data_IF_464054150837
#
_entry.id   IF_464054150837
#
_cell.length_a   1.000
_cell.length_b   1.000
_cell.length_c   1.000
_cell.angle_alpha   90.00
_cell.angle_beta   90.00
_cell.angle_gamma   90.00
#
_symmetry.space_group_name_H-M   'P 1'
#
loop_
_entity.id
_entity.type
_entity.pdbx_description
1 polymer ?
#
# COMPACT_ATOMS: atom_id res chain seq x y z
N UNK A 1 -14.31 -2.30 -76.31
CA UNK A 1 -15.11 -1.18 -76.89
C UNK A 1 -15.68 0.29 -75.25
N UNK A 2 -15.15 0.92 -75.66
CA UNK A 2 -15.91 2.44 -75.08
C UNK A 2 -16.98 2.69 -76.20
N UNK A 3 -18.20 3.14 -75.34
CA UNK A 3 -18.23 4.41 -74.72
C UNK A 3 -19.10 4.92 -73.53
N UNK A 4 -19.42 5.34 -72.73
CA UNK A 4 -19.79 7.17 -72.78
C UNK A 4 -19.59 7.90 -71.59
N UNK A 5 -19.22 9.15 -71.19
CA UNK A 5 -19.39 10.18 -70.39
C UNK A 5 -20.47 10.78 -70.38
N UNK A 6 -20.97 11.17 -68.90
CA UNK A 6 -22.34 12.13 -69.05
C UNK A 6 -21.07 13.44 -67.87
N UNK A 7 -22.21 14.32 -68.67
CA UNK A 7 -21.45 15.69 -69.15
C UNK A 7 -21.19 16.51 -67.89
N UNK A 8 -19.83 17.47 -67.89
CA UNK A 8 -19.40 18.67 -67.61
C UNK A 8 -20.44 19.76 -67.47
N UNK A 9 -21.04 20.45 -66.29
CA UNK A 9 -21.27 21.72 -66.19
C UNK A 9 -20.81 22.30 -65.04
N UNK A 10 -20.38 23.47 -66.09
CA UNK A 10 -19.41 24.96 -64.95
C UNK A 10 -20.51 26.42 -65.35
N UNK A 11 -20.36 27.18 -64.05
CA UNK A 11 -20.77 27.92 -63.52
C UNK A 11 -21.60 28.97 -63.46
N UNK A 12 -21.94 29.92 -62.94
CA UNK A 12 -22.50 31.38 -62.71
C UNK A 12 -21.93 32.23 -61.70
N UNK A 13 -21.17 33.10 -62.04
CA UNK A 13 -20.45 34.17 -61.19
C UNK A 13 -21.68 35.21 -61.10
N UNK A 14 -21.37 35.49 -59.90
CA UNK A 14 -20.97 36.93 -58.99
C UNK A 14 -21.02 37.41 -57.72
N UNK A 15 -20.80 39.23 -58.03
CA UNK A 15 -19.81 40.08 -57.06
C UNK A 15 -20.13 39.93 -55.19
N UNK A 16 -18.80 40.85 -54.72
CA UNK A 16 -19.58 41.17 -53.35
C UNK A 16 -20.42 42.02 -52.92
N UNK A 17 -20.85 42.20 -51.86
CA UNK A 17 -21.22 43.08 -51.14
C UNK A 17 -21.82 43.26 -49.43
N UNK A 18 -20.19 44.09 -49.48
CA UNK A 18 -19.94 44.49 -47.98
C UNK A 18 -21.74 46.15 -47.82
N UNK A 19 -21.68 45.94 -46.68
CA UNK A 19 -22.07 47.09 -45.28
C UNK A 19 -22.57 46.65 -44.23
N UNK A 20 -22.46 47.49 -43.31
CA UNK A 20 -21.49 48.67 -42.72
C UNK A 20 -21.21 48.40 -41.15
N UNK A 21 -20.30 50.17 -41.02
CA UNK A 21 -20.07 50.06 -39.76
C UNK A 21 -20.67 50.97 -39.41
N UNK A 22 -21.29 50.04 -37.78
CA UNK A 22 -22.03 51.15 -36.98
C UNK A 22 -21.30 51.30 -35.94
N UNK A 23 -20.66 52.24 -34.81
CA UNK A 23 -19.64 51.99 -33.70
C UNK A 23 -21.01 52.56 -32.86
N UNK A 24 -20.89 51.80 -31.33
CA UNK A 24 -21.50 52.22 -30.66
C UNK A 24 -20.41 52.39 -29.36
N UNK A 25 -20.39 54.00 -28.75
CA UNK A 25 -19.65 54.66 -27.16
C UNK A 25 -21.14 54.18 -26.08
N UNK A 26 -20.46 52.91 -25.48
CA UNK A 26 -20.89 53.05 -23.85
C UNK A 26 -19.74 52.52 -23.09
N UNK A 27 -19.24 53.23 -22.06
CA UNK A 27 -18.53 53.43 -20.83
C UNK A 27 -18.45 52.22 -20.30
N UNK A 28 -17.22 52.36 -19.41
CA UNK A 28 -17.29 51.01 -18.55
C UNK A 28 -17.35 51.55 -17.11
N UNK A 29 -18.94 50.69 -16.18
CA UNK A 29 -18.93 50.57 -14.93
C UNK A 29 -18.12 49.71 -14.26
N UNK A 30 -17.22 49.38 -13.86
CA UNK A 30 -16.51 49.38 -12.98
C UNK A 30 -17.20 48.36 -11.61
N UNK A 31 -17.29 46.86 -11.85
CA UNK A 31 -17.36 46.02 -10.99
C UNK A 31 -16.43 45.16 -11.00
N UNK A 32 -15.45 44.56 -9.74
CA UNK A 32 -14.65 44.05 -9.28
C UNK A 32 -15.43 42.72 -9.50
N UNK A 33 -14.61 41.98 -10.37
CA UNK A 33 -15.11 40.11 -10.45
C UNK A 33 -13.73 40.02 -9.25
N UNK A 34 -14.87 38.96 -8.31
CA UNK A 34 -14.07 38.48 -7.66
C UNK A 34 -12.88 37.30 -7.66
N UNK A 35 -11.94 36.79 -7.16
CA UNK A 35 -10.92 35.98 -7.26
C UNK A 35 -11.35 34.96 -7.76
N UNK A 36 -10.56 34.13 -8.83
CA UNK A 36 -11.37 33.15 -8.99
C UNK A 36 -10.87 32.00 -8.06
N UNK A 37 -11.42 31.28 -7.52
CA UNK A 37 -10.73 30.18 -6.73
C UNK A 37 -11.19 28.95 -7.58
N UNK A 38 -9.88 28.62 -8.44
CA UNK A 38 -9.79 27.54 -8.94
C UNK A 38 -9.65 26.40 -7.87
N UNK A 39 -10.19 25.37 -7.73
CA UNK A 39 -10.15 24.08 -7.84
C UNK A 39 -10.04 22.93 -8.37
N UNK A 40 -8.92 22.11 -8.95
CA UNK A 40 -9.48 20.85 -9.86
C UNK A 40 -10.17 19.93 -9.58
N UNK A 41 -11.16 19.79 -10.67
CA UNK A 41 -12.35 19.07 -10.44
C UNK A 41 -11.66 18.06 -11.44
N UNK A 42 -11.16 17.03 -10.73
CA UNK A 42 -10.87 15.44 -11.42
C UNK A 42 -12.51 15.07 -11.32
N UNK A 43 -12.60 14.52 -12.87
CA UNK A 43 -14.22 14.24 -13.06
C UNK A 43 -14.06 12.54 -12.77
N UNK A 44 -12.92 11.97 -12.73
CA UNK A 44 -12.72 10.67 -12.09
C UNK A 44 -11.94 10.03 -11.17
N UNK A 45 -12.06 9.73 -9.81
CA UNK A 45 -11.69 9.45 -8.73
C UNK A 45 -10.22 8.53 -9.60
N UNK A 46 -9.02 9.17 -9.57
CA UNK A 46 -7.95 8.63 -10.10
C UNK A 46 -7.16 7.23 -9.85
N UNK A 47 -7.18 6.29 -10.35
CA UNK A 47 -6.25 4.78 -9.22
C UNK A 47 -5.22 5.01 -8.74
N UNK A 48 -4.45 6.46 -9.35
CA UNK A 48 -3.24 6.71 -8.47
C UNK A 48 -3.38 7.79 -7.58
N UNK A 49 -2.49 7.64 -6.75
CA UNK A 49 -2.38 8.75 -5.72
C UNK A 49 -1.14 9.55 -5.98
N UNK A 50 -1.15 11.22 -5.65
CA UNK A 50 0.03 11.92 -6.14
C UNK A 50 0.77 11.74 -4.40
N UNK A 51 1.93 11.16 -4.68
CA UNK A 51 2.92 11.23 -3.43
C UNK A 51 3.31 12.44 -2.35
N UNK A 52 2.96 13.80 -3.22
CA UNK A 52 3.52 14.65 -3.09
C UNK A 52 1.91 16.04 -3.41
N UNK A 53 1.76 16.58 -2.61
CA UNK A 53 1.18 18.27 -3.48
C UNK A 53 1.76 19.13 -4.37
N UNK A 54 1.64 19.30 -4.95
CA UNK A 54 2.63 20.25 -6.29
C UNK A 54 2.09 21.59 -5.93
N UNK A 55 3.48 22.30 -5.49
CA UNK A 55 3.81 23.54 -4.90
C UNK A 55 4.32 24.54 -6.15
N UNK A 56 3.50 25.25 -6.24
CA UNK A 56 3.32 26.11 -7.25
C UNK A 56 4.28 27.58 -7.11
N UNK A 57 4.68 27.67 -8.25
CA UNK A 57 5.86 29.14 -8.07
C UNK A 57 5.13 29.94 -9.15
N UNK A 58 5.01 31.52 -9.01
CA UNK A 58 4.85 31.99 -10.19
C UNK A 58 6.09 32.34 -11.17
N UNK A 59 5.96 31.93 -12.23
CA UNK A 59 7.77 32.12 -13.50
C UNK A 59 7.58 33.47 -13.46
N UNK A 60 7.64 34.58 -12.66
CA UNK A 60 8.09 35.63 -13.30
C UNK A 60 7.87 36.29 -11.83
N UNK A 61 9.15 36.57 -11.03
CA UNK A 61 8.69 37.51 -9.78
C UNK A 61 9.02 38.78 -10.55
N UNK A 62 8.60 39.78 -10.89
CA UNK A 62 9.02 41.49 -11.46
C UNK A 62 9.73 41.67 -10.05
N UNK A 63 10.83 41.80 -10.26
CA UNK A 63 11.73 43.05 -9.85
C UNK A 63 10.92 44.14 -10.46
N UNK A 64 10.70 44.66 -9.26
CA UNK A 64 9.91 46.37 -9.37
C UNK A 64 9.95 47.20 -10.49
N UNK A 65 9.45 47.36 -11.21
CA UNK A 65 9.22 48.67 -12.24
C UNK A 65 7.81 48.66 -12.33
N UNK A 66 7.29 49.89 -12.35
CA UNK A 66 6.00 50.81 -12.40
C UNK A 66 5.38 50.53 -13.07
N UNK A 67 4.84 49.04 -13.89
CA UNK A 67 4.27 48.74 -14.80
C UNK A 67 3.51 47.87 -14.73
N UNK A 68 1.96 47.49 -14.97
CA UNK A 68 1.33 46.48 -14.58
C UNK A 68 1.33 45.61 -15.43
N UNK A 69 1.81 44.48 -15.32
CA UNK A 69 2.10 43.16 -16.41
C UNK A 69 0.38 43.19 -17.11
N UNK A 70 0.63 43.13 -18.21
CA UNK A 70 -0.60 43.27 -19.05
C UNK A 70 -0.74 41.33 -18.97
N UNK A 71 -0.63 40.71 -18.42
CA UNK A 71 -1.19 39.26 -18.68
C UNK A 71 -1.14 38.55 -17.10
N UNK A 72 -1.71 37.84 -16.01
CA UNK A 72 -1.90 37.44 -15.01
C UNK A 72 -0.75 36.33 -14.77
N UNK A 73 -0.20 35.83 -14.43
CA UNK A 73 1.13 35.32 -14.12
C UNK A 73 0.68 33.83 -13.61
N UNK A 74 1.26 33.22 -14.44
CA UNK A 74 1.47 31.69 -15.06
C UNK A 74 1.96 30.91 -13.57
N UNK A 75 1.02 30.18 -13.40
CA UNK A 75 1.81 29.42 -12.57
C UNK A 75 2.27 27.94 -12.22
N UNK A 76 3.27 27.32 -12.65
CA UNK A 76 3.56 26.53 -12.75
C UNK A 76 3.92 25.19 -11.46
N UNK A 77 3.87 24.06 -11.32
CA UNK A 77 4.03 23.13 -10.66
C UNK A 77 5.63 23.52 -10.69
N UNK A 78 6.31 23.46 -9.68
CA UNK A 78 7.57 23.20 -9.74
C UNK A 78 7.94 21.90 -9.32
N UNK A 79 7.52 20.60 -8.79
CA UNK A 79 7.33 19.41 -8.84
C UNK A 79 6.40 18.86 -9.50
N UNK A 80 6.38 17.84 -10.54
CA UNK A 80 4.86 17.36 -10.84
C UNK A 80 4.56 16.05 -10.24
N UNK A 81 3.29 16.00 -9.19
CA UNK A 81 3.51 14.79 -8.42
C UNK A 81 3.82 13.35 -9.13
N UNK A 82 4.47 12.83 -8.57
CA UNK A 82 5.04 11.13 -9.43
C UNK A 82 3.43 10.29 -8.73
N UNK A 83 2.82 9.95 -9.86
CA UNK A 83 1.60 9.02 -9.16
C UNK A 83 2.13 7.50 -9.00
N UNK A 84 1.98 6.98 -8.17
CA UNK A 84 2.14 5.33 -7.69
C UNK A 84 0.96 4.70 -7.86
N UNK A 85 1.16 3.32 -8.24
CA UNK A 85 -0.26 2.69 -8.67
C UNK A 85 -0.76 2.41 -6.85
N UNK A 86 -1.62 2.02 -6.75
CA UNK A 86 -2.40 2.04 -5.37
C UNK A 86 -2.40 0.17 -5.64
N UNK A 87 -2.50 -0.65 -4.23
CA UNK A 87 -2.09 -1.54 -3.73
C UNK A 87 -4.50 -1.53 -3.30
N UNK A 88 -4.97 -2.14 -3.73
CA UNK A 88 -6.22 -1.99 -3.25
C UNK A 88 -6.27 -3.61 -2.92
N UNK A 89 -6.00 -4.93 -3.35
CA UNK A 89 -6.81 -5.67 -3.18
C UNK A 89 -5.14 -6.81 -3.40
N UNK A 90 -5.19 -7.91 -2.51
CA UNK A 90 -4.36 -9.10 -2.64
C UNK A 90 -3.59 -9.42 -3.90
N UNK A 91 -4.38 -9.66 -4.43
CA UNK A 91 -4.04 -9.45 -5.88
C UNK A 91 -3.18 -9.03 -6.46
N UNK A 92 -3.22 -7.45 -6.10
CA UNK A 92 -2.90 -6.23 -6.19
C UNK A 92 -1.13 -6.61 -6.30
N UNK A 93 -1.12 -7.02 -4.45
CA UNK A 93 -0.19 -7.16 -3.88
C UNK A 93 0.99 -8.15 -4.12
N UNK A 94 0.43 -9.62 -4.10
CA UNK A 94 0.58 -10.49 -5.34
C UNK A 94 1.91 -9.91 -6.14
N UNK A 95 0.82 -9.23 -7.41
CA UNK A 95 1.22 -8.83 -8.21
C UNK A 95 2.70 -8.13 -7.79
N UNK A 96 2.59 -7.20 -7.39
CA UNK A 96 3.46 -6.12 -7.11
C UNK A 96 4.88 -7.07 -6.32
N UNK A 97 4.74 -7.76 -5.20
CA UNK A 97 5.68 -9.40 -4.77
C UNK A 97 6.50 -9.51 -5.79
N UNK A 98 5.65 -10.13 -6.91
CA UNK A 98 6.00 -11.12 -7.76
C UNK A 98 6.85 -10.37 -9.04
N UNK A 99 6.96 -9.37 -8.92
CA UNK A 99 7.54 -7.86 -9.64
C UNK A 99 9.09 -7.66 -9.09
N UNK A 100 8.77 -7.77 -7.74
CA UNK A 100 9.44 -7.32 -6.59
C UNK A 100 10.86 -8.53 -7.00
N UNK A 101 10.13 -9.46 -6.30
CA UNK A 101 10.84 -10.60 -6.35
C UNK A 101 11.68 -11.21 -7.42
N UNK A 102 11.69 -11.07 -8.79
CA UNK A 102 12.19 -11.35 -10.22
C UNK A 102 13.01 -9.99 -10.31
N UNK A 103 12.74 -9.27 -9.78
CA UNK A 103 13.87 -8.15 -10.45
C UNK A 103 14.44 -7.10 -9.29
N UNK A 104 14.10 -7.47 -7.95
CA UNK A 104 14.32 -6.23 -6.94
C UNK A 104 13.66 -4.28 -7.29
N UNK A 105 12.97 -4.75 -7.85
CA UNK A 105 12.01 -3.32 -8.38
C UNK A 105 10.74 -3.76 -8.70
N UNK A 106 10.24 -2.67 -8.30
CA UNK A 106 8.56 -2.24 -8.33
C UNK A 106 7.72 -1.36 -8.96
N UNK A 107 6.90 -0.99 -9.42
CA UNK A 107 6.35 0.49 -9.71
C UNK A 107 5.66 0.70 -8.91
N UNK A 108 5.54 0.37 -7.59
CA UNK A 108 4.87 0.88 -6.49
C UNK A 108 6.05 1.65 -5.36
N UNK A 109 7.41 1.65 -6.19
CA UNK A 109 8.65 2.13 -5.67
C UNK A 109 9.27 0.89 -4.69
N UNK A 110 10.31 1.32 -3.84
CA UNK A 110 11.11 0.43 -2.71
C UNK A 110 9.60 -0.38 -1.44
N UNK A 111 9.93 -1.31 -1.52
CA UNK A 111 8.84 -2.32 -1.03
C UNK A 111 8.51 -1.84 0.32
N UNK A 112 9.59 -1.50 1.31
CA UNK A 112 8.46 -1.02 2.82
C UNK A 112 7.76 0.54 2.58
N UNK A 113 7.73 1.05 1.14
CA UNK A 113 6.61 2.39 1.27
C UNK A 113 5.41 2.11 0.21
N UNK A 114 5.76 0.77 -0.04
CA UNK A 114 4.04 0.05 -0.36
C UNK A 114 2.94 0.70 0.76
N UNK A 115 1.44 1.10 0.15
CA UNK A 115 0.55 1.76 1.02
C UNK A 115 -0.27 -0.01 0.54
N UNK A 116 -0.21 -0.62 1.46
CA UNK A 116 -0.82 -1.93 2.17
C UNK A 116 -2.19 -1.74 2.56
N UNK A 117 -2.43 -0.61 2.98
CA UNK A 117 -3.70 -0.82 3.89
C UNK A 117 -4.80 -0.71 3.67
N UNK A 118 -5.42 -1.30 2.48
CA UNK A 118 -6.58 -1.41 1.60
C UNK A 118 -6.58 -2.93 2.23
N UNK A 119 -5.49 -3.54 2.08
CA UNK A 119 -5.79 -5.32 1.55
C UNK A 119 -5.72 -5.59 3.15
N UNK A 120 -6.59 -6.72 3.18
CA UNK A 120 -7.43 -7.80 4.19
C UNK A 120 -6.63 -8.80 4.57
N UNK A 121 -6.17 -9.25 3.01
CA UNK A 121 -5.48 -10.99 2.86
C UNK A 121 -3.90 -11.28 2.88
N UNK A 122 -3.15 -11.00 4.16
CA UNK A 122 -1.98 -11.17 4.01
C UNK A 122 -0.96 -12.68 3.69
N UNK A 123 -2.27 -13.50 3.68
CA UNK A 123 -1.77 -15.17 3.49
C UNK A 123 -0.51 -15.44 2.49
N UNK A 124 0.12 -16.01 2.70
CA UNK A 124 1.45 -16.81 2.29
C UNK A 124 2.06 -15.80 1.36
N UNK A 125 2.35 -14.18 1.22
CA UNK A 125 2.75 -13.21 0.65
C UNK A 125 4.01 -13.40 0.29
N UNK A 126 4.74 -14.31 1.36
CA UNK A 126 6.38 -13.99 1.46
C UNK A 126 6.59 -16.01 1.43
N UNK A 127 5.93 -16.51 1.58
CA UNK A 127 5.85 -17.60 1.23
C UNK A 127 7.15 -18.18 0.39
N UNK A 128 8.35 -19.12 0.94
CA UNK A 128 8.88 -19.33 -0.20
C UNK A 128 10.26 -18.34 -0.76
N UNK A 129 10.18 -17.32 -0.08
CA UNK A 129 10.97 -16.06 -0.40
C UNK A 129 12.10 -16.62 0.05
N UNK A 130 13.16 -17.21 0.34
CA UNK A 130 14.33 -17.97 0.52
C UNK A 130 15.04 -16.22 1.66
N UNK A 131 15.19 -15.62 0.27
CA UNK A 131 16.27 -14.17 0.39
C UNK A 131 15.58 -13.13 0.78
N UNK A 132 14.30 -12.94 1.51
CA UNK A 132 13.59 -11.44 1.56
C UNK A 132 13.54 -11.69 2.65
N UNK A 133 14.36 -9.89 2.85
CA UNK A 133 14.44 -9.27 4.47
C UNK A 133 14.75 -7.75 4.39
N UNK A 134 13.76 -7.50 3.13
CA UNK A 134 13.30 -6.01 2.88
C UNK A 134 12.70 -5.20 4.25
N UNK A 135 12.93 -4.36 4.89
CA UNK A 135 12.04 -4.00 5.91
C UNK A 135 11.19 -2.90 5.35
N UNK A 136 9.62 -3.51 6.17
CA UNK A 136 8.68 -3.56 5.61
C UNK A 136 7.79 -3.25 7.49
N UNK A 137 8.34 -3.14 8.30
CA UNK A 137 7.63 -2.37 9.22
C UNK A 137 6.84 -1.58 9.04
N UNK A 138 7.16 -0.27 8.13
CA UNK A 138 6.31 0.56 8.44
C UNK A 138 4.87 0.11 7.49
N UNK A 139 4.33 -0.85 7.11
CA UNK A 139 3.14 -1.52 6.63
C UNK A 139 1.65 -1.17 7.27
N UNK A 140 1.20 -0.46 6.83
CA UNK A 140 -0.17 -0.58 7.96
C UNK A 140 -0.80 -1.32 7.81
N UNK A 141 -1.21 -2.38 8.74
CA UNK A 141 -1.60 -3.49 8.71
C UNK A 141 -3.17 -3.82 9.45
N UNK A 142 -3.34 -2.72 9.59
CA UNK A 142 -5.03 -2.17 10.61
C UNK A 142 -5.90 -2.87 9.89
N UNK A 143 -6.26 -3.15 8.94
CA UNK A 143 -7.26 -4.02 8.00
C UNK A 143 -7.05 -5.70 7.91
N UNK A 144 -5.95 -5.52 8.29
CA UNK A 144 -5.42 -7.34 7.86
C UNK A 144 -5.64 -7.93 8.96
N UNK A 145 -7.25 -9.67 7.99
CA UNK A 145 -7.43 -10.41 8.85
C UNK A 145 -7.21 -11.74 8.80
N UNK A 146 -6.10 -12.20 7.68
CA UNK A 146 -5.39 -13.19 7.34
C UNK A 146 -3.92 -12.92 7.05
N UNK A 147 -3.22 -13.34 7.95
CA UNK A 147 -1.58 -13.75 8.16
C UNK A 147 -1.29 -14.72 7.61
N UNK A 148 -1.88 -15.95 7.25
CA UNK A 148 -1.72 -17.29 7.78
C UNK A 148 -0.48 -17.67 6.72
N UNK A 149 0.65 -18.46 7.02
CA UNK A 149 2.00 -18.43 5.86
C UNK A 149 2.90 -17.41 5.25
N UNK A 150 2.49 -16.33 6.19
CA UNK A 150 2.89 -15.03 5.31
C UNK A 150 4.60 -15.43 5.05
N UNK A 151 5.55 -15.86 6.12
CA UNK A 151 6.83 -15.86 5.97
C UNK A 151 6.72 -17.36 6.12
N UNK A 152 6.00 -18.41 6.12
CA UNK A 152 6.37 -19.55 5.42
C UNK A 152 7.77 -19.93 4.66
N UNK A 153 8.67 -20.73 5.32
CA UNK A 153 10.13 -20.90 4.30
C UNK A 153 10.65 -19.15 4.12
N UNK A 154 10.48 -18.29 4.97
CA UNK A 154 11.42 -17.02 4.43
C UNK A 154 12.32 -17.42 5.24
N UNK A 155 13.84 -18.07 4.76
CA UNK A 155 13.99 -18.39 5.92
C UNK A 155 15.91 -16.87 6.33
N UNK A 156 15.70 -16.16 5.53
CA UNK A 156 16.15 -14.78 5.64
C UNK A 156 15.27 -14.07 6.38
N UNK A 157 14.53 -14.32 6.96
CA UNK A 157 13.48 -12.54 7.11
C UNK A 157 13.94 -12.64 8.56
N UNK A 158 14.08 -11.94 9.18
CA UNK A 158 14.27 -11.24 10.78
C UNK A 158 14.29 -9.66 10.48
N UNK A 159 13.29 -8.89 10.11
CA UNK A 159 12.51 -7.59 9.95
C UNK A 159 12.05 -7.67 11.53
N UNK A 160 12.27 -6.43 11.90
CA UNK A 160 11.32 -5.91 13.21
C UNK A 160 9.57 -5.62 12.98
N UNK A 161 9.20 -6.46 13.53
CA UNK A 161 7.15 -6.40 12.97
C UNK A 161 6.48 -5.54 14.37
N UNK A 162 7.06 -5.02 15.78
CA UNK A 162 6.51 -4.67 16.54
C UNK A 162 5.37 -3.96 16.65
N UNK A 163 5.70 -2.87 15.25
CA UNK A 163 4.98 -1.54 15.29
C UNK A 163 3.44 -2.13 14.44
N UNK A 164 3.68 -3.34 14.01
CA UNK A 164 2.19 -3.57 13.34
C UNK A 164 0.86 -3.83 14.10
N UNK A 165 -0.20 -3.21 13.51
CA UNK A 165 -1.65 -3.77 14.27
C UNK A 165 -2.26 -5.17 14.00
N UNK A 166 -2.34 -6.01 14.46
CA UNK A 166 -3.01 -6.82 14.40
C UNK A 166 -4.11 -7.26 15.22
N UNK A 167 -4.80 -6.64 15.55
CA UNK A 167 -5.97 -6.50 16.62
C UNK A 167 -7.08 -7.18 15.77
N UNK A 168 -7.25 -7.30 14.10
CA UNK A 168 -8.07 -7.56 13.36
C UNK A 168 -7.67 -8.85 12.73
N UNK A 169 -6.55 -9.28 12.74
CA UNK A 169 -6.13 -10.81 12.54
C UNK A 169 -6.96 -11.98 12.97
N UNK A 170 -6.93 -13.23 12.18
CA UNK A 170 -7.90 -14.29 12.74
C UNK A 170 -7.42 -15.31 12.55
N UNK A 171 -6.22 -14.85 11.33
CA UNK A 171 -5.70 -16.68 11.41
C UNK A 171 -4.05 -16.13 11.35
N UNK A 172 -3.00 -17.02 12.02
CA UNK A 172 -1.54 -16.68 11.82
C UNK A 172 -1.09 -18.23 11.37
N UNK A 173 -2.11 -19.03 11.35
CA UNK A 173 -0.98 -20.60 11.55
C UNK A 173 0.29 -20.11 10.41
N UNK A 174 0.91 -21.13 10.38
CA UNK A 174 2.35 -21.49 10.03
C UNK A 174 2.87 -20.30 9.69
N UNK A 175 2.81 -18.81 9.75
CA UNK A 175 3.18 -17.44 9.94
C UNK A 175 4.47 -17.54 9.64
N UNK A 176 5.25 -18.02 10.92
CA UNK A 176 6.53 -17.81 10.48
C UNK A 176 7.48 -19.05 10.38
N UNK A 177 6.57 -20.42 9.89
CA UNK A 177 7.01 -21.93 9.74
C UNK A 177 8.37 -22.19 8.94
N UNK A 178 8.87 -23.34 9.48
CA UNK A 178 10.26 -23.93 8.27
C UNK A 178 9.41 -25.58 8.18
N UNK A 179 8.39 -25.64 6.80
CA UNK A 179 8.49 -26.66 6.66
C UNK A 179 9.13 -27.63 5.75
N UNK A 180 10.55 -27.21 5.32
CA UNK A 180 11.27 -27.91 4.91
C UNK A 180 12.50 -28.04 6.25
N UNK A 181 13.16 -29.35 5.86
CA UNK A 181 14.39 -29.59 7.20
C UNK A 181 15.68 -29.34 6.58
N UNK A 182 15.98 -28.71 5.60
CA UNK A 182 16.94 -28.37 5.39
C UNK A 182 17.65 -26.88 5.85
N UNK A 183 16.58 -26.28 5.70
CA UNK A 183 16.78 -24.48 6.02
C UNK A 183 16.03 -24.33 6.84
N UNK A 184 16.33 -23.36 7.57
CA UNK A 184 15.43 -22.65 8.73
C UNK A 184 15.06 -21.51 8.79
N UNK A 185 13.66 -20.78 9.25
CA UNK A 185 13.74 -20.01 9.43
C UNK A 185 14.51 -19.15 10.81
N UNK A 186 15.37 -18.07 10.29
CA UNK A 186 16.09 -17.44 11.51
C UNK A 186 15.21 -16.12 12.36
N UNK A 187 13.58 -16.00 12.02
CA UNK A 187 13.49 -15.10 12.47
C UNK A 187 13.26 -15.43 13.72
N UNK A 188 13.78 -13.97 14.63
CA UNK A 188 13.51 -13.91 16.20
C UNK A 188 13.25 -12.52 16.95
N UNK A 189 12.56 -11.67 16.19
CA UNK A 189 11.96 -10.69 16.62
C UNK A 189 11.02 -10.26 17.56
N UNK A 190 10.94 -9.56 18.96
CA UNK A 190 10.34 -9.21 19.67
C UNK A 190 8.79 -9.09 19.23
N UNK A 191 7.86 -10.28 19.43
CA UNK A 191 6.18 -9.96 18.98
C UNK A 191 5.27 -9.48 20.49
N UNK A 192 6.20 -9.43 21.71
CA UNK A 192 4.70 -9.29 22.68
C UNK A 192 4.25 -8.49 22.67
N UNK A 193 4.49 -6.90 21.81
CA UNK A 193 3.24 -6.14 21.92
C UNK A 193 1.69 -6.42 20.94
N UNK A 194 2.34 -7.35 20.33
CA UNK A 194 1.10 -7.78 19.24
C UNK A 194 -0.37 -8.07 20.27
N UNK A 195 -1.33 -7.30 19.74
CA UNK A 195 -2.82 -7.59 20.00
C UNK A 195 -3.35 -9.09 19.76
N UNK A 196 -3.11 -10.10 19.93
CA UNK A 196 -3.57 -11.55 19.02
C UNK A 196 -4.97 -11.99 19.83
N UNK A 197 -5.80 -11.01 20.39
CA UNK A 197 -7.53 -11.02 20.96
C UNK A 197 -8.18 -11.85 19.90
N UNK A 198 -8.21 -11.63 18.95
CA UNK A 198 -8.91 -11.86 17.54
C UNK A 198 -8.82 -12.91 17.40
N UNK A 199 -7.73 -13.38 17.25
CA UNK A 199 -6.86 -14.66 16.65
C UNK A 199 -7.57 -15.96 17.03
N UNK A 200 -7.98 -16.98 16.15
CA UNK A 200 -8.88 -18.21 16.37
C UNK A 200 -7.42 -19.69 15.80
N UNK A 201 -6.84 -18.95 14.99
CA UNK A 201 -5.72 -19.97 14.50
C UNK A 201 -4.48 -19.60 14.69
N UNK A 202 -3.46 -20.17 15.04
CA UNK A 202 -2.23 -19.76 15.22
C UNK A 202 -1.61 -21.20 14.89
N UNK A 203 -2.02 -22.29 15.15
CA UNK A 203 -1.33 -23.74 14.07
C UNK A 203 0.09 -23.82 13.91
N UNK A 204 0.88 -23.94 14.36
CA UNK A 204 2.26 -24.06 13.63
C UNK A 204 2.77 -22.53 13.82
N UNK A 205 2.43 -21.82 14.37
CA UNK A 205 3.14 -20.42 13.80
C UNK A 205 4.48 -20.35 13.67
N UNK A 206 4.82 -20.83 14.70
CA UNK A 206 7.00 -20.80 14.82
C UNK A 206 7.25 -22.68 14.77
N UNK A 207 6.51 -23.27 13.61
CA UNK A 207 6.95 -24.59 13.71
C UNK A 207 8.21 -24.59 12.95
N UNK A 208 8.97 -25.36 13.76
CA UNK A 208 10.74 -25.67 13.15
C UNK A 208 11.33 -23.62 13.10
N UNK A 209 10.99 -23.00 13.58
CA UNK A 209 11.61 -22.17 14.10
C UNK A 209 12.79 -22.60 14.87
N UNK A 210 13.72 -22.86 14.96
CA UNK A 210 14.93 -22.86 15.92
C UNK A 210 15.32 -21.72 16.98
N UNK A 211 15.05 -20.44 15.72
CA UNK A 211 15.88 -19.59 16.28
C UNK A 211 15.16 -18.87 17.11
N UNK A 212 13.66 -18.80 17.47
CA UNK A 212 12.59 -18.14 18.04
C UNK A 212 12.10 -18.60 19.33
N UNK A 213 12.68 -17.97 20.36
CA UNK A 213 13.06 -18.02 21.59
C UNK A 213 12.00 -16.41 22.27
N UNK A 214 11.42 -15.93 21.91
CA UNK A 214 11.28 -14.51 22.15
C UNK A 214 10.01 -14.31 23.61
N UNK A 215 10.02 -13.52 24.32
CA UNK A 215 9.06 -13.78 25.69
C UNK A 215 7.86 -13.45 25.33
N UNK A 216 6.80 -14.36 25.00
CA UNK A 216 5.32 -13.74 24.91
C UNK A 216 4.37 -13.89 25.93
N UNK A 217 4.53 -13.66 27.27
CA UNK A 217 4.43 -14.01 28.74
C UNK A 217 2.71 -13.25 28.41
N UNK A 218 3.02 -11.96 27.69
CA UNK A 218 1.36 -10.53 27.23
C UNK A 218 0.61 -11.52 26.99
N UNK A 219 0.51 -12.38 25.60
CA UNK A 219 0.11 -13.09 24.99
C UNK A 219 -0.70 -14.17 26.00
N UNK A 220 -0.20 -14.29 26.79
CA UNK A 220 -1.48 -15.59 28.11
C UNK A 220 -3.09 -15.03 27.93
N UNK A 221 -3.07 -13.80 28.48
CA UNK A 221 -4.37 -13.36 28.71
C UNK A 221 -4.98 -12.70 27.73
N UNK A 222 -4.33 -12.54 26.48
CA UNK A 222 -5.02 -12.17 25.46
C UNK A 222 -5.20 -14.00 24.13
N UNK A 223 -4.88 -14.54 24.28
CA UNK A 223 -5.09 -15.81 23.62
C UNK A 223 -6.82 -16.52 24.16
N UNK A 224 -7.40 -16.66 23.40
CA UNK A 224 -8.60 -17.18 22.96
C UNK A 224 -8.99 -18.35 23.25
N UNK A 225 -9.67 -19.29 24.62
CA UNK A 225 -9.27 -20.34 24.91
C UNK A 225 -9.59 -21.27 23.72
N UNK A 226 -10.45 -21.48 22.76
CA UNK A 226 -10.86 -21.57 21.78
C UNK A 226 -10.11 -21.48 20.50
N UNK A 227 -8.79 -20.90 20.65
CA UNK A 227 -7.71 -20.45 19.48
C UNK A 227 -7.55 -21.93 19.16
N UNK A 228 -6.94 -22.83 17.97
CA UNK A 228 -5.69 -23.40 17.82
C UNK A 228 -4.70 -23.28 17.84
N UNK A 229 -4.05 -24.00 18.75
CA UNK A 229 -2.32 -23.22 18.96
C UNK A 229 -1.50 -24.49 19.09
N UNK A 230 -1.98 -25.77 18.25
CA UNK A 230 -1.42 -27.22 17.57
C UNK A 230 -0.41 -26.85 17.12
N UNK A 231 0.74 -27.59 17.67
CA UNK A 231 2.02 -27.31 17.11
C UNK A 231 2.62 -26.01 17.01
N UNK A 232 2.28 -25.15 17.69
CA UNK A 232 2.61 -23.82 17.65
C UNK A 232 4.18 -23.15 17.66
N UNK A 233 4.69 -24.38 18.52
CA UNK A 233 6.45 -24.15 18.91
C UNK A 233 7.07 -25.14 19.06
N UNK A 234 6.35 -26.32 17.93
CA UNK A 234 7.15 -27.83 17.49
C UNK A 234 8.34 -27.35 16.98
N UNK A 235 9.24 -27.91 17.71
CA UNK A 235 10.58 -27.74 17.25
C UNK A 235 11.14 -25.47 17.36
N UNK A 236 10.49 -25.01 17.73
CA UNK A 236 11.11 -23.82 17.73
C UNK A 236 11.97 -23.76 18.86
N UNK A 237 12.66 -22.80 18.97
CA UNK A 237 14.07 -21.88 20.25
C UNK A 237 13.46 -21.91 22.04
N UNK A 238 11.76 -21.95 21.82
CA UNK A 238 11.51 -22.10 23.08
C UNK A 238 11.44 -23.02 23.43
N UNK A 239 12.23 -22.93 24.88
CA UNK A 239 13.15 -23.94 25.86
C UNK A 239 11.78 -24.59 26.65
N UNK A 240 10.50 -24.16 26.24
CA UNK A 240 8.99 -25.06 27.06
C UNK A 240 7.95 -24.99 26.24
N UNK A 241 8.28 -25.34 25.10
CA UNK A 241 6.71 -24.75 24.20
C UNK A 241 5.59 -25.89 24.79
N UNK A 242 5.07 -25.34 25.61
CA UNK A 242 3.25 -25.42 25.66
C UNK A 242 2.37 -24.90 25.21
N UNK A 243 2.01 -25.29 24.07
CA UNK A 243 0.76 -25.15 23.04
C UNK A 243 -0.24 -24.10 24.26
N UNK A 244 -0.95 -23.58 24.33
CA UNK A 244 -1.97 -22.30 24.56
C UNK A 244 -3.32 -23.09 25.20
N UNK A 245 -3.31 -24.16 24.01
CA UNK A 245 -4.50 -24.58 24.84
C UNK A 245 -4.75 -26.05 26.27
N UNK A 246 -6.10 -25.31 26.96
CA UNK A 246 -6.52 -26.07 28.03
C UNK A 246 -6.58 -27.39 28.14
N UNK A 247 -5.42 -27.88 29.44
CA UNK A 247 -5.99 -29.03 30.08
C UNK A 247 -7.03 -28.77 31.45
N UNK A 248 -8.12 -28.98 31.43
CA UNK A 248 -9.17 -29.35 32.17
C UNK A 248 -8.83 -30.29 33.85
N UNK A 249 -7.42 -30.62 33.97
CA UNK A 249 -7.26 -31.58 34.85
C UNK A 249 -6.66 -30.61 35.79
N UNK A 250 -5.37 -29.93 35.97
CA UNK A 250 -4.35 -30.14 36.54
C UNK A 250 -4.30 -28.09 37.13
N UNK A 251 -4.53 -27.71 38.07
CA UNK A 251 -4.32 -25.63 38.27
C UNK A 251 -2.96 -25.67 38.65
N UNK A 252 -2.13 -25.62 37.02
CA UNK A 252 -0.66 -24.80 37.26
C UNK A 252 -0.25 -24.25 35.63
N UNK A 253 -0.41 -23.38 34.87
CA UNK A 253 -0.25 -23.27 33.80
C UNK A 253 1.09 -22.63 33.20
N UNK A 254 1.36 -22.12 31.95
CA UNK A 254 2.21 -20.95 31.45
C UNK A 254 3.90 -21.34 31.31
N UNK A 255 4.65 -21.21 30.17
CA UNK A 255 4.38 -19.87 29.44
C UNK A 255 4.44 -19.73 27.89
N UNK A 256 4.49 -18.71 27.13
CA UNK A 256 4.92 -18.25 25.86
C UNK A 256 6.17 -17.47 26.17
N UNK A 257 7.05 -18.74 26.30
CA UNK A 257 8.51 -18.33 26.13
C UNK A 257 9.51 -16.80 26.83
N UNK A 258 10.00 -17.24 28.04
CA UNK A 258 11.17 -17.27 28.41
C UNK A 258 11.39 -17.83 29.68
N UNK A 259 12.36 -18.22 30.38
CA UNK A 259 12.03 -19.36 31.75
C UNK A 259 11.23 -18.76 32.92
N UNK A 260 10.33 -17.96 33.06
CA UNK A 260 9.77 -17.62 33.67
C UNK A 260 8.51 -16.67 33.53
N UNK A 261 7.45 -17.23 32.84
CA UNK A 261 6.00 -16.44 33.52
C UNK A 261 5.66 -16.64 34.49
#
# INVERSE_FOLDING_TARGET
MPPTQPPTINPPTNPPTAPPLMLPTETPTSALPESPTWSPTLSESPTWSPTQSPTWIPTQLPESPTWSPTQSPTWIPTQLPTYLPIINTKSDLETAIATWSSTGSSIYGPIGSWDVSRVTDFSDLFSWLETFNDDISGWQTGQVTNMAGMFADAYAFDQALSNWDVSRVTDMSYMFAGVMLFDVPIFNQDLSSWDVSSVTNMNGMFYYAFDFDQNLCAWSSKIQSSAATVDMFYFSGCQYPSDPVFSLSTSTWSPLCSSFC
#
